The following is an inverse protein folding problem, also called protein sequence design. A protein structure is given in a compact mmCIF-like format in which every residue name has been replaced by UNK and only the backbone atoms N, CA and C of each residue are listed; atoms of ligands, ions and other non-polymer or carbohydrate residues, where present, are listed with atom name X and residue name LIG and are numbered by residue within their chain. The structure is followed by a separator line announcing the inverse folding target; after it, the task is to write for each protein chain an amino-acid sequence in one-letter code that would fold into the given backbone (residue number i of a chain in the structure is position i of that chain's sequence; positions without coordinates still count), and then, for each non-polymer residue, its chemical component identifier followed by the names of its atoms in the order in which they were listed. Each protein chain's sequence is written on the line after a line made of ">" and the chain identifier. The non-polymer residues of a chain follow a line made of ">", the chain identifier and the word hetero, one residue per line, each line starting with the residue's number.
data_IF_644926869920
#
_entry.id   IF_644926869920
#
_cell.length_a   1.000
_cell.length_b   1.000
_cell.length_c   1.000
_cell.angle_alpha   90.00
_cell.angle_beta   90.00
_cell.angle_gamma   90.00
#
_symmetry.space_group_name_H-M   'P 1'
#
loop_
_entity.id
_entity.type
_entity.pdbx_description
1 polymer ?
#
# COMPACT_ATOMS: atom_id res chain seq x y z
N UNK A 1 1.21 -7.46 -15.00
CA UNK A 1 1.36 -8.41 -14.11
C UNK A 1 1.65 -9.78 -13.80
N UNK A 2 3.09 -10.30 -14.25
CA UNK A 2 2.98 -12.27 -14.39
C UNK A 2 3.01 -12.25 -12.80
N UNK A 3 2.25 -13.26 -12.36
CA UNK A 3 2.40 -13.45 -10.67
C UNK A 3 2.98 -14.56 -10.46
N UNK A 4 3.74 -15.31 -9.75
CA UNK A 4 4.42 -16.50 -8.99
C UNK A 4 3.60 -17.61 -9.70
N UNK A 5 3.79 -19.03 -9.71
CA UNK A 5 2.69 -19.98 -10.05
C UNK A 5 2.39 -20.41 -8.67
N UNK A 6 2.98 -20.32 -7.40
CA UNK A 6 2.52 -20.56 -6.39
C UNK A 6 1.91 -19.32 -5.71
N UNK A 7 1.69 -18.12 -6.09
CA UNK A 7 0.83 -17.01 -5.35
C UNK A 7 -0.54 -17.53 -5.00
N UNK A 8 -0.95 -17.57 -3.72
CA UNK A 8 -2.44 -18.40 -3.52
C UNK A 8 -3.12 -17.48 -3.88
N UNK A 9 -4.28 -18.46 -3.53
CA UNK A 9 -5.67 -18.07 -3.97
C UNK A 9 -6.17 -16.12 -2.95
N UNK A 10 -5.99 -16.70 -2.11
CA UNK A 10 -6.32 -15.71 -1.36
C UNK A 10 -5.74 -13.92 -1.79
N UNK A 11 -4.29 -14.12 -2.26
CA UNK A 11 -3.29 -12.88 -3.07
C UNK A 11 -3.72 -12.51 -4.41
N UNK A 12 -4.09 -13.95 -5.19
CA UNK A 12 -5.00 -13.61 -6.48
C UNK A 12 -6.20 -13.09 -6.18
N UNK A 13 -7.29 -13.30 -5.58
CA UNK A 13 -8.79 -12.77 -5.32
C UNK A 13 -8.05 -11.18 -4.69
N UNK A 14 -7.00 -10.65 -4.15
CA UNK A 14 -7.13 -9.50 -3.56
C UNK A 14 -6.02 -8.64 -4.82
N UNK A 15 -5.57 -8.94 -5.70
CA UNK A 15 -4.58 -8.65 -6.72
C UNK A 15 -5.94 -8.44 -7.80
N UNK A 16 -6.80 -9.47 -8.17
CA UNK A 16 -8.06 -9.45 -9.16
C UNK A 16 -8.84 -7.99 -9.02
N UNK A 17 -9.12 -7.58 -7.44
CA UNK A 17 -9.61 -6.60 -8.03
C UNK A 17 -8.57 -5.08 -7.82
N UNK A 18 -7.29 -4.80 -6.78
CA UNK A 18 -6.14 -4.08 -7.28
C UNK A 18 -5.75 -3.93 -8.53
N UNK A 19 -5.86 -4.75 -9.61
CA UNK A 19 -5.38 -4.64 -10.90
C UNK A 19 -6.70 -4.11 -11.72
N UNK A 20 -7.63 -3.99 -11.30
CA UNK A 20 -9.20 -3.86 -11.90
C UNK A 20 -8.95 -2.52 -12.63
N UNK A 21 -8.00 -1.53 -12.62
CA UNK A 21 -8.01 -0.62 -12.77
C UNK A 21 -6.70 -0.34 -13.28
N UNK A 22 -6.15 0.55 -14.38
CA UNK A 22 -5.06 1.16 -14.95
C UNK A 22 -4.76 2.28 -14.61
N UNK A 23 -3.83 2.33 -13.79
CA UNK A 23 -3.46 3.44 -12.84
C UNK A 23 -1.65 3.78 -13.49
N UNK A 24 -1.23 3.45 -14.51
CA UNK A 24 -0.11 3.97 -14.75
C UNK A 24 0.94 3.09 -14.04
N UNK A 25 2.12 3.38 -14.50
CA UNK A 25 3.20 2.41 -14.51
C UNK A 25 4.20 2.36 -12.61
N UNK A 26 3.80 3.65 -12.04
CA UNK A 26 4.38 3.52 -10.91
C UNK A 26 3.33 2.53 -9.77
N UNK A 27 2.19 2.38 -10.32
CA UNK A 27 1.23 1.81 -9.50
C UNK A 27 1.64 0.38 -9.92
N UNK A 28 1.83 -0.15 -11.07
CA UNK A 28 2.28 -1.42 -11.48
C UNK A 28 3.54 -2.20 -10.78
N UNK A 29 4.27 -1.37 -10.93
CA UNK A 29 5.57 -1.27 -10.07
C UNK A 29 5.55 -1.84 -8.40
N UNK A 30 4.26 -0.98 -7.96
CA UNK A 30 3.87 -1.00 -6.07
C UNK A 30 3.06 -2.13 -6.49
N UNK A 31 2.53 -2.71 -7.00
CA UNK A 31 1.52 -4.17 -7.34
C UNK A 31 2.96 -5.12 -7.70
N UNK A 32 4.16 -5.27 -7.96
CA UNK A 32 5.34 -5.90 -8.15
C UNK A 32 6.12 -6.09 -6.99
N UNK A 33 6.32 -4.88 -6.20
CA UNK A 33 7.02 -4.62 -4.89
C UNK A 33 6.07 -5.67 -4.05
N UNK A 34 4.67 -5.36 -3.94
CA UNK A 34 4.24 -6.04 -3.24
C UNK A 34 4.02 -7.61 -3.34
N UNK A 35 4.02 -8.01 -4.67
CA UNK A 35 4.43 -9.50 -4.37
C UNK A 35 5.22 -10.00 -4.20
N UNK A 36 6.88 -9.42 -4.88
CA UNK A 36 8.03 -9.81 -3.80
C UNK A 36 7.78 -10.14 -2.58
N UNK A 37 7.63 -9.30 -1.94
CA UNK A 37 7.20 -9.15 -0.47
C UNK A 37 6.56 -9.85 -0.05
N UNK A 38 5.34 -10.38 -0.67
CA UNK A 38 4.64 -11.46 0.04
C UNK A 38 5.36 -13.02 -0.70
N UNK A 39 6.10 -12.93 -1.82
CA UNK A 39 6.72 -14.12 -2.17
C UNK A 39 7.78 -14.72 -1.17
N UNK A 40 8.24 -13.64 -0.57
CA UNK A 40 9.61 -13.81 -0.11
C UNK A 40 9.53 -13.85 1.58
N UNK A 41 8.19 -13.25 2.15
CA UNK A 41 7.06 -13.59 3.45
C UNK A 41 6.61 -15.32 2.96
N UNK A 42 6.72 -15.86 2.29
CA UNK A 42 6.45 -17.60 1.74
C UNK A 42 4.80 -17.41 1.51
N UNK A 43 4.39 -15.86 1.44
CA UNK A 43 2.68 -16.25 0.90
C UNK A 43 1.95 -16.33 2.15
N UNK A 44 2.58 -16.16 3.61
CA UNK A 44 1.79 -16.44 4.75
C UNK A 44 0.48 -15.74 4.79
N UNK A 45 -0.48 -15.82 4.81
CA UNK A 45 -1.79 -15.38 4.50
C UNK A 45 -1.91 -14.48 5.95
N UNK A 46 -1.43 -15.07 7.24
CA UNK A 46 -1.71 -14.77 8.43
C UNK A 46 -0.15 -13.83 9.32
N UNK A 47 0.41 -13.32 8.45
CA UNK A 47 1.49 -13.09 8.97
C UNK A 47 1.68 -11.42 9.53
N UNK A 48 2.61 -11.02 9.73
CA UNK A 48 2.61 -10.05 10.70
C UNK A 48 1.60 -8.76 10.45
N UNK A 49 0.51 -8.46 10.97
CA UNK A 49 -0.63 -7.30 11.28
C UNK A 49 -0.08 -6.18 10.86
N UNK A 50 -0.41 -4.93 10.42
CA UNK A 50 -0.36 -3.69 10.31
C UNK A 50 -1.25 -3.44 11.52
N UNK A 51 -0.52 -2.57 11.99
CA UNK A 51 -1.53 -1.93 13.63
C UNK A 51 -2.70 -1.64 13.46
N UNK A 52 -3.39 -1.43 14.47
CA UNK A 52 -5.06 -0.81 14.45
C UNK A 52 -4.18 0.34 14.29
N UNK A 53 -5.00 1.23 13.90
CA UNK A 53 -4.88 2.68 13.75
C UNK A 53 -5.79 3.98 13.63
N UNK A 54 -6.18 4.90 14.09
CA UNK A 54 -7.03 5.91 14.36
C UNK A 54 -7.23 6.50 13.02
N UNK A 55 -5.73 6.99 12.63
CA UNK A 55 -5.24 7.67 11.00
C UNK A 55 -5.99 6.73 10.20
N UNK A 56 -5.80 5.58 10.40
CA UNK A 56 -6.18 4.41 8.65
C UNK A 56 -7.28 5.18 8.24
N UNK A 57 -7.85 5.51 6.98
CA UNK A 57 -8.67 5.79 6.09
C UNK A 57 -10.18 4.84 6.37
N UNK A 58 -10.89 5.54 6.63
CA UNK A 58 -12.37 4.74 7.19
C UNK A 58 -12.54 3.62 6.09
N UNK A 59 -12.36 4.39 4.66
CA UNK A 59 -12.57 3.49 3.55
C UNK A 59 -11.85 1.91 3.80
N UNK A 60 -10.66 2.48 3.71
CA UNK A 60 -9.86 0.86 4.20
C UNK A 60 -10.25 0.10 5.38
N UNK A 61 -10.75 0.64 6.40
CA UNK A 61 -11.51 -0.14 7.53
C UNK A 61 -12.40 -0.81 7.31
N UNK A 62 -12.98 -0.15 6.24
CA UNK A 62 -14.71 -1.03 5.81
C UNK A 62 -14.24 -2.19 5.15
N UNK A 63 -13.39 -1.69 4.35
CA UNK A 63 -12.94 -2.57 3.12
C UNK A 63 -12.19 -3.62 3.61
N UNK A 64 -11.46 -3.95 4.62
CA UNK A 64 -11.09 -4.97 4.99
C UNK A 64 -12.23 -5.71 5.96
N UNK A 65 -12.99 -4.88 6.80
CA UNK A 65 -14.31 -5.50 7.31
C UNK A 65 -15.04 -6.25 6.78
N UNK A 66 -14.90 -5.48 5.28
CA UNK A 66 -15.79 -6.28 3.90
C UNK A 66 -15.35 -7.54 3.80
N UNK A 67 -14.50 -8.00 3.93
CA UNK A 67 -13.47 -9.38 3.72
C UNK A 67 -12.65 -8.50 2.17
N UNK A 68 -12.67 -7.19 1.94
CA UNK A 68 -11.46 -7.25 1.14
C UNK A 68 -12.27 -6.96 -0.53
N UNK A 69 -13.56 -6.66 -0.14
CA UNK A 69 -14.17 -6.69 -1.74
C UNK A 69 -14.31 -8.22 -2.19
N UNK A 70 -14.69 -9.40 -1.58
CA UNK A 70 -14.89 -10.68 -1.89
C UNK A 70 -16.25 -10.66 -2.21
N UNK A 71 -17.53 -9.97 -1.12
CA UNK A 71 -18.70 -10.04 -1.20
C UNK A 71 -18.84 -8.78 -2.14
N UNK A 72 -18.78 -7.63 -2.82
CA UNK A 72 -19.12 -6.40 -3.50
C UNK A 72 -18.56 -6.71 -4.61
N UNK A 73 -17.41 -7.12 -5.29
CA UNK A 73 -16.79 -7.15 -6.61
C UNK A 73 -16.06 -5.68 -6.67
N UNK A 74 -16.41 -4.84 -5.80
CA UNK A 74 -16.49 -3.39 -6.17
C UNK A 74 -15.48 -2.62 -5.43
N UNK A 75 -14.49 -1.62 -5.87
CA UNK A 75 -13.77 -0.82 -4.96
C UNK A 75 -14.45 0.50 -4.57
N UNK A 76 -14.10 1.21 -3.23
CA UNK A 76 -14.78 1.63 -2.47
C UNK A 76 -14.30 3.23 -3.64
N UNK A 77 -15.49 3.91 -3.43
CA UNK A 77 -15.27 4.92 -4.52
C UNK A 77 -14.40 6.20 -3.58
N UNK A 78 -13.55 7.36 -3.72
CA UNK A 78 -13.30 8.50 -3.25
C UNK A 78 -13.63 9.75 -3.82
N UNK A 79 -14.72 10.43 -3.27
CA UNK A 79 -15.18 11.83 -4.13
C UNK A 79 -14.33 12.84 -3.33
N UNK A 80 -13.51 13.13 -2.12
CA UNK A 80 -13.29 14.05 -1.47
C UNK A 80 -11.47 13.27 -1.67
N UNK A 81 -10.70 13.88 -2.80
CA UNK A 81 -9.59 13.31 -2.67
C UNK A 81 -8.25 14.26 -2.08
N UNK A 82 -8.71 15.52 -1.59
CA UNK A 82 -7.80 16.39 -0.89
C UNK A 82 -8.26 15.84 0.52
N UNK A 83 -9.17 15.28 0.81
CA UNK A 83 -9.67 14.68 2.19
C UNK A 83 -8.61 13.43 2.35
N UNK A 84 -9.15 12.54 1.62
CA UNK A 84 -8.55 11.23 1.05
C UNK A 84 -7.06 10.85 1.49
N UNK A 85 -6.16 12.37 0.43
CA UNK A 85 -4.61 12.24 0.56
C UNK A 85 -4.55 12.71 2.20
N UNK A 86 -5.37 13.75 2.33
CA UNK A 86 -4.59 14.40 4.05
C UNK A 86 -4.86 12.59 5.34
N UNK A 87 -5.72 12.24 4.95
CA UNK A 87 -6.08 11.24 5.78
C UNK A 87 -5.08 10.04 6.01
N UNK A 88 -4.64 9.55 4.32
CA UNK A 88 -4.09 8.81 4.37
C UNK A 88 -2.34 9.07 4.60
N UNK A 89 -1.99 10.30 4.37
CA UNK A 89 -0.70 11.02 4.92
C UNK A 89 -0.40 10.99 6.27
N UNK A 90 -1.43 11.19 7.26
CA UNK A 90 -1.52 11.19 8.51
C UNK A 90 -1.54 9.45 9.00
N UNK A 91 -1.82 8.62 8.03
CA UNK A 91 -1.87 7.27 8.26
C UNK A 91 0.03 6.66 8.08
N UNK A 92 -0.04 6.98 6.91
CA UNK A 92 1.43 6.74 6.19
C UNK A 92 2.33 7.00 7.32
N UNK A 93 2.44 8.45 7.57
CA UNK A 93 3.39 9.40 8.71
C UNK A 93 3.70 8.45 9.79
N UNK A 94 2.23 7.57 10.64
CA UNK A 94 2.07 6.67 12.07
C UNK A 94 2.55 5.25 11.37
N UNK A 95 2.83 4.96 10.68
CA UNK A 95 3.44 3.30 10.13
C UNK A 95 5.29 4.04 10.01
N UNK A 96 5.57 5.15 9.88
CA UNK A 96 7.19 5.28 9.98
C UNK A 96 8.21 4.96 10.61
N UNK A 97 9.21 4.24 10.51
CA UNK A 97 10.47 3.75 11.14
C UNK A 97 10.86 5.06 11.46
N UNK A 98 11.29 5.17 12.47
CA UNK A 98 12.40 5.95 13.31
C UNK A 98 13.49 6.23 12.49
N UNK A 99 14.04 5.14 11.65
CA UNK A 99 15.06 6.04 10.91
C UNK A 99 14.93 6.77 10.00
N UNK A 100 13.49 6.92 9.31
CA UNK A 100 13.20 7.93 8.38
C UNK A 100 13.50 9.14 8.61
N UNK A 101 13.92 9.79 7.73
CA UNK A 101 13.57 11.30 7.55
C UNK A 101 13.16 12.07 6.94
N UNK A 102 12.55 13.19 7.00
CA UNK A 102 11.99 14.06 5.37
C UNK A 102 12.94 15.30 5.13
N UNK A 103 12.64 15.44 3.52
CA UNK A 103 13.16 16.55 3.30
C UNK A 103 12.83 17.82 4.09
N UNK A 104 13.31 19.05 3.24
CA UNK A 104 12.88 20.40 3.45
C UNK A 104 11.88 20.67 3.33
N UNK A 105 11.02 19.83 1.95
CA UNK A 105 9.71 19.95 1.60
C UNK A 105 8.34 19.18 2.15
N UNK A 106 9.10 18.63 3.69
CA UNK A 106 8.44 17.75 4.50
C UNK A 106 8.04 16.03 3.77
N UNK A 107 8.33 16.18 2.46
CA UNK A 107 8.61 14.85 2.48
C UNK A 107 8.97 13.76 2.69
N UNK A 108 8.63 12.75 2.76
CA UNK A 108 9.73 11.51 3.04
C UNK A 108 11.06 11.01 2.33
N UNK A 109 12.08 10.94 2.85
CA UNK A 109 12.93 10.85 1.89
C UNK A 109 13.26 9.39 1.17
N UNK A 110 13.09 9.42 0.06
CA UNK A 110 13.24 8.41 -0.98
C UNK A 110 14.59 8.25 -1.65
N UNK A 111 14.92 6.75 -0.95
CA UNK A 111 16.68 6.86 -1.37
C UNK A 111 17.42 6.46 -0.13
N UNK A 112 18.90 5.76 -0.37
CA UNK A 112 19.53 5.88 0.75
C UNK A 112 19.63 4.14 1.48
N UNK A 113 20.23 4.25 2.45
CA UNK A 113 20.44 2.90 3.44
C UNK A 113 19.60 2.73 3.78
N UNK A 114 18.69 1.74 4.04
CA UNK A 114 17.60 1.24 4.74
C UNK A 114 18.26 1.25 6.06
N UNK A 115 17.38 1.14 7.14
CA UNK A 115 17.37 0.69 8.41
C UNK A 115 17.55 -0.05 9.11
N UNK A 116 17.69 -1.05 10.12
CA UNK A 116 17.64 -2.31 10.72
C UNK A 116 16.62 -2.68 10.70
N UNK A 117 15.34 -1.50 11.46
CA UNK A 117 14.37 -1.74 11.84
C UNK A 117 13.18 -1.20 11.18
N UNK A 118 11.96 -2.06 10.84
CA UNK A 118 10.82 -1.30 10.18
C UNK A 118 9.43 -0.96 10.68
N UNK A 119 9.81 -1.97 12.01
CA UNK A 119 8.50 -1.22 12.86
C UNK A 119 7.23 -1.56 12.40
N UNK A 120 6.23 -0.45 12.32
CA UNK A 120 5.36 -1.18 12.00
C UNK A 120 4.71 -1.89 10.55
N UNK A 121 6.00 -1.61 9.58
CA UNK A 121 5.99 -2.37 8.73
C UNK A 121 7.26 -3.51 8.60
N UNK A 122 7.05 -4.09 9.01
CA UNK A 122 7.10 -5.72 9.17
C UNK A 122 6.33 -6.45 9.24
N UNK A 123 5.46 -6.11 8.27
CA UNK A 123 3.88 -6.62 8.40
C UNK A 123 3.96 -7.37 6.74
N UNK A 124 3.34 -8.23 6.41
CA UNK A 124 2.91 -9.38 5.95
C UNK A 124 1.68 -9.97 5.72
N UNK A 125 0.90 -10.51 5.15
CA UNK A 125 0.00 -11.19 4.65
C UNK A 125 -1.38 -10.25 4.63
N UNK A 126 -2.22 -11.01 4.68
CA UNK A 126 -3.78 -10.37 4.45
C UNK A 126 -3.98 -9.31 4.97
N UNK A 127 -3.31 -8.85 6.37
CA UNK A 127 -3.84 -7.83 7.04
C UNK A 127 -2.41 -6.88 7.11
N UNK A 128 -1.58 -6.93 6.66
CA UNK A 128 -0.23 -6.41 6.24
C UNK A 128 0.06 -4.83 5.40
N UNK A 129 0.99 -5.03 4.28
CA UNK A 129 1.01 -4.07 3.72
C UNK A 129 0.17 -4.17 2.50
N UNK A 130 -0.73 -5.08 2.01
CA UNK A 130 -1.87 -5.11 1.08
C UNK A 130 -2.63 -4.26 1.03
N UNK A 131 -2.85 -3.94 2.89
CA UNK A 131 -3.92 -3.10 2.98
C UNK A 131 -3.41 -1.03 2.68
N UNK A 132 -2.11 -0.96 2.87
CA UNK A 132 -1.46 0.16 2.11
C UNK A 132 -1.73 0.30 0.88
N UNK A 133 -1.49 -1.06 0.28
CA UNK A 133 -1.42 -0.79 -1.87
C UNK A 133 -3.02 -0.45 -2.41
N UNK A 134 -3.74 -0.87 -1.50
CA UNK A 134 -5.30 -1.00 -1.34
C UNK A 134 -5.80 0.41 -1.37
N UNK A 135 -5.27 0.98 -0.19
CA UNK A 135 -5.50 2.44 -0.03
C UNK A 135 -5.07 3.20 -1.10
N UNK A 136 -4.14 3.05 -1.90
CA UNK A 136 -3.78 3.83 -2.71
C UNK A 136 -4.21 3.47 -4.30
N UNK A 137 -4.84 2.46 -4.60
CA UNK A 137 -6.19 2.05 -5.50
C UNK A 137 -6.67 2.44 -5.30
N UNK A 138 -7.65 2.80 -4.34
CA UNK A 138 -8.72 3.27 -3.99
C UNK A 138 -8.59 5.45 -4.41
N UNK A 139 -6.95 5.95 -4.14
CA UNK A 139 -7.09 7.11 -3.79
C UNK A 139 -7.05 7.41 -5.50
N UNK A 140 -5.99 6.21 -6.26
CA UNK A 140 -5.77 6.66 -7.84
C UNK A 140 -6.94 6.08 -8.71
N UNK A 141 -7.81 5.48 -8.29
CA UNK A 141 -8.91 5.28 -9.25
C UNK A 141 -10.32 6.61 -8.70
N UNK A 142 -9.78 7.27 -7.72
CA UNK A 142 -10.90 8.83 -7.39
C UNK A 142 -10.95 9.22 -8.95
N UNK A 143 -12.45 9.61 -8.93
CA UNK A 143 -13.03 10.18 -10.39
C UNK A 143 -12.36 11.57 -10.37
N UNK A 144 -11.61 12.50 -9.57
CA UNK A 144 -11.69 13.71 -9.71
C UNK A 144 -10.23 13.79 -9.25
N UNK A 145 -9.31 13.41 -9.55
CA UNK A 145 -7.95 13.55 -10.12
C UNK A 145 -7.21 14.94 -11.18
N UNK A 146 -7.07 16.04 -10.59
CA UNK A 146 -6.29 17.08 -11.38
C UNK A 146 -4.99 16.58 -11.68
N UNK A 147 -3.88 17.23 -12.75
CA UNK A 147 -2.77 16.83 -12.51
C UNK A 147 -1.98 16.98 -11.62
N UNK A 148 -2.31 17.77 -10.53
CA UNK A 148 -1.25 18.09 -9.32
C UNK A 148 -1.61 16.79 -8.09
N UNK A 149 -3.29 16.86 -7.88
CA UNK A 149 -3.62 15.77 -7.38
C UNK A 149 -3.23 14.00 -7.69
N UNK A 150 -2.59 14.20 -8.82
CA UNK A 150 -2.11 12.73 -9.42
C UNK A 150 -0.62 12.96 -9.25
N UNK A 151 0.06 13.86 -9.16
CA UNK A 151 1.76 13.96 -9.04
C UNK A 151 1.95 13.80 -7.44
N UNK A 152 0.61 14.06 -6.59
CA UNK A 152 1.15 13.76 -5.17
C UNK A 152 0.69 12.28 -5.20
N UNK A 153 -0.04 11.84 -5.43
CA UNK A 153 -0.46 10.49 -5.52
C UNK A 153 0.66 9.66 -5.87
N UNK A 154 1.36 9.65 -6.98
CA UNK A 154 2.57 9.38 -8.14
C UNK A 154 3.73 9.12 -6.83
N UNK A 155 4.01 10.50 -6.11
CA UNK A 155 4.90 10.45 -4.94
C UNK A 155 4.27 9.47 -3.96
N UNK A 156 3.77 9.89 -3.23
CA UNK A 156 3.15 8.45 -2.62
C UNK A 156 3.32 6.82 -3.01
N UNK A 157 2.89 6.97 -4.01
CA UNK A 157 3.04 5.37 -4.59
C UNK A 157 4.56 4.76 -4.69
N UNK A 158 5.26 5.94 -5.26
CA UNK A 158 7.18 5.70 -5.02
C UNK A 158 7.25 5.94 -3.47
N UNK A 159 6.79 6.29 -2.93
CA UNK A 159 7.02 6.32 -1.37
C UNK A 159 7.11 5.07 -1.05
N UNK A 160 6.08 4.55 -1.46
CA UNK A 160 5.48 2.93 -0.76
C UNK A 160 6.10 2.04 -1.56
N UNK A 161 6.62 2.16 -3.12
CA UNK A 161 7.43 1.05 -3.01
C UNK A 161 8.43 1.46 -2.82
N UNK A 162 9.51 1.82 -2.91
CA UNK A 162 10.57 2.10 -1.84
C UNK A 162 10.90 1.67 -0.61
N UNK A 163 9.73 1.84 0.11
CA UNK A 163 9.39 0.97 1.75
C UNK A 163 8.98 -0.66 1.39
N UNK A 164 8.34 -0.45 0.55
CA UNK A 164 8.17 -2.76 0.25
C UNK A 164 9.37 -3.18 0.12
N UNK A 165 9.87 -2.51 -1.08
CA UNK A 165 11.31 -3.16 -1.12
C UNK A 165 12.20 -3.31 -0.10
N UNK A 166 12.69 -1.87 0.05
CA UNK A 166 13.21 -2.49 2.18
C UNK A 166 12.60 -2.98 2.78
N UNK A 167 11.45 -3.87 3.34
CA UNK A 167 10.79 -4.33 3.93
C UNK A 167 11.05 -5.96 3.64
N UNK A 168 11.23 -6.02 2.18
CA UNK A 168 11.51 -7.30 1.48
C UNK A 168 12.67 -7.94 1.53
N UNK A 169 13.68 -6.86 2.24
CA UNK A 169 15.12 -7.43 2.41
C UNK A 169 15.11 -7.78 3.90
N UNK A 170 14.10 -7.70 4.56
CA UNK A 170 13.76 -8.61 6.29
C UNK A 170 13.89 -10.23 5.82
N UNK A 171 13.61 -10.84 4.54
CA UNK A 171 13.02 -11.88 4.42
C UNK A 171 14.49 -12.82 3.00
N UNK A 172 15.23 -11.90 2.79
CA UNK A 172 16.67 -12.26 2.15
C UNK A 172 17.99 -13.14 3.67
#
# INVERSE_FOLDING_TARGET
>A
LDLPVDTPPWLRTVLSHLMARDLGCHYKSLLTALVRLEESAGFEQNGKALPTSKWRPLKVQKWIRGARGSRTKTLPEVHDVAAYAKAWNAWWDALQPPWRKRGEDGLWIVGGKYGAEFGALDASGINGCISIVASLCFWGAAKTHDRESRAVWETAVNDVVWMLEGVDTLFE
#
